data_IF_852140185945
#
_entry.id   IF_852140185945
#
_cell.length_a   1.000
_cell.length_b   1.000
_cell.length_c   1.000
_cell.angle_alpha   90.00
_cell.angle_beta   90.00
_cell.angle_gamma   90.00
#
_symmetry.space_group_name_H-M   'P 1'
#
loop_
_entity.id
_entity.type
_entity.pdbx_description
1 polymer ?
2 non-polymer ?
3 water ?
#
# COMPACT_ATOMS: atom_id res chain seq x y z
N UNK A 1 17.60 -32.02 -1.34
CA UNK A 1 16.67 -32.20 -0.23
C UNK A 1 15.74 -33.37 -0.53
N UNK A 2 15.27 -34.04 0.53
CA UNK A 2 14.44 -35.23 0.39
C UNK A 2 13.00 -34.93 0.79
N UNK A 3 12.09 -35.75 0.26
CA UNK A 3 10.67 -35.64 0.61
C UNK A 3 10.49 -35.77 2.11
N UNK A 4 11.17 -36.74 2.72
CA UNK A 4 11.00 -36.97 4.15
C UNK A 4 11.49 -35.78 4.96
N UNK A 5 12.61 -35.17 4.54
CA UNK A 5 13.09 -33.97 5.20
C UNK A 5 12.04 -32.86 5.18
N UNK A 6 11.51 -32.54 3.99
CA UNK A 6 10.62 -31.40 3.86
C UNK A 6 9.31 -31.66 4.60
N UNK A 7 8.72 -32.84 4.39
CA UNK A 7 7.45 -33.13 5.04
C UNK A 7 7.63 -33.14 6.55
N UNK A 8 8.74 -33.71 7.02
CA UNK A 8 9.03 -33.71 8.45
C UNK A 8 9.05 -32.29 9.00
N UNK A 9 9.68 -31.36 8.28
CA UNK A 9 9.78 -29.98 8.74
C UNK A 9 8.40 -29.36 8.97
N UNK A 10 7.52 -29.49 7.96
CA UNK A 10 6.20 -28.88 8.09
C UNK A 10 5.33 -29.61 9.11
N UNK A 11 5.49 -30.93 9.23
CA UNK A 11 4.82 -31.63 10.31
C UNK A 11 5.23 -31.07 11.67
N UNK A 12 6.51 -30.71 11.80
CA UNK A 12 6.97 -30.10 13.04
C UNK A 12 6.21 -28.83 13.37
N UNK A 13 6.05 -27.95 12.38
CA UNK A 13 5.35 -26.69 12.62
C UNK A 13 3.87 -26.93 12.90
N UNK A 14 3.25 -27.84 12.14
CA UNK A 14 1.82 -28.10 12.34
C UNK A 14 1.55 -28.72 13.71
N UNK A 15 2.46 -29.59 14.18
CA UNK A 15 2.26 -30.24 15.47
C UNK A 15 2.18 -29.22 16.59
N UNK A 16 3.04 -28.20 16.57
CA UNK A 16 3.06 -27.18 17.60
C UNK A 16 1.74 -26.41 17.64
N UNK A 23 7.32 -19.64 16.77
CA UNK A 23 6.15 -18.99 16.17
C UNK A 23 6.52 -17.59 15.68
N UNK A 24 6.43 -16.59 16.58
CA UNK A 24 6.96 -15.27 16.24
C UNK A 24 8.48 -15.26 16.15
N UNK A 25 9.14 -16.36 16.52
CA UNK A 25 10.57 -16.53 16.35
C UNK A 25 10.90 -17.35 15.11
N UNK A 26 9.90 -17.63 14.27
CA UNK A 26 10.11 -18.39 13.05
C UNK A 26 11.25 -17.78 12.23
N UNK A 27 12.20 -18.62 11.84
CA UNK A 27 13.40 -18.17 11.19
C UNK A 27 13.32 -17.98 9.69
N UNK A 28 12.17 -18.26 9.08
CA UNK A 28 12.03 -18.06 7.64
C UNK A 28 11.63 -16.63 7.34
N UNK A 29 12.18 -16.10 6.26
CA UNK A 29 11.82 -14.76 5.79
C UNK A 29 10.68 -14.85 4.79
N UNK A 30 10.93 -15.48 3.65
CA UNK A 30 9.83 -15.89 2.77
C UNK A 30 8.92 -16.82 3.55
N UNK A 31 7.63 -16.47 3.63
CA UNK A 31 6.77 -16.96 4.70
C UNK A 31 5.60 -17.80 4.23
N UNK A 32 5.53 -18.15 2.95
CA UNK A 32 4.48 -19.05 2.48
C UNK A 32 5.04 -20.47 2.37
N UNK A 33 4.12 -21.43 2.16
CA UNK A 33 4.52 -22.82 2.12
C UNK A 33 5.31 -23.12 0.86
N UNK A 34 4.88 -22.57 -0.28
CA UNK A 34 5.44 -22.97 -1.57
C UNK A 34 6.78 -22.29 -1.83
N UNK A 35 6.80 -20.95 -1.90
CA UNK A 35 8.06 -20.27 -2.14
C UNK A 35 8.96 -20.31 -0.91
N UNK A 36 8.38 -20.37 0.29
CA UNK A 36 9.18 -20.65 1.47
C UNK A 36 9.94 -21.95 1.35
N UNK A 37 9.28 -23.00 0.86
CA UNK A 37 9.93 -24.30 0.72
C UNK A 37 10.98 -24.26 -0.38
N UNK A 38 10.62 -23.77 -1.57
CA UNK A 38 11.57 -23.75 -2.67
C UNK A 38 12.77 -22.85 -2.37
N UNK A 39 12.53 -21.71 -1.72
CA UNK A 39 13.62 -20.80 -1.40
C UNK A 39 14.54 -21.39 -0.33
N UNK A 40 13.96 -21.93 0.73
CA UNK A 40 14.74 -22.36 1.89
C UNK A 40 15.37 -23.74 1.71
N UNK A 41 14.73 -24.64 0.97
CA UNK A 41 15.25 -25.99 0.80
C UNK A 41 15.94 -26.22 -0.54
N UNK A 42 15.65 -25.41 -1.56
CA UNK A 42 16.19 -25.65 -2.89
C UNK A 42 16.82 -24.41 -3.52
N UNK A 43 16.82 -23.27 -2.85
CA UNK A 43 17.45 -22.09 -3.40
C UNK A 43 16.77 -21.56 -4.66
N UNK A 44 15.48 -21.82 -4.82
CA UNK A 44 14.72 -21.36 -5.97
C UNK A 44 13.58 -20.48 -5.46
N UNK A 45 13.60 -19.22 -5.86
CA UNK A 45 12.62 -18.24 -5.40
C UNK A 45 11.60 -17.99 -6.51
N UNK A 46 10.33 -17.98 -6.15
CA UNK A 46 9.24 -17.74 -7.09
C UNK A 46 8.56 -16.42 -6.76
N UNK A 47 8.29 -15.64 -7.80
CA UNK A 47 7.65 -14.35 -7.66
C UNK A 47 6.19 -14.47 -8.09
N UNK A 48 5.32 -13.75 -7.41
CA UNK A 48 3.92 -13.65 -7.77
C UNK A 48 3.01 -14.03 -6.62
N UNK A 49 1.71 -13.88 -6.87
CA UNK A 49 0.71 -14.37 -5.95
C UNK A 49 0.70 -15.89 -5.94
N UNK A 50 0.03 -16.45 -4.92
CA UNK A 50 -0.14 -17.90 -4.85
C UNK A 50 -0.61 -18.46 -6.18
N UNK A 51 -1.63 -17.87 -6.77
CA UNK A 51 -2.23 -18.39 -7.99
C UNK A 51 -1.28 -18.37 -9.17
N UNK A 52 -0.20 -17.57 -9.10
CA UNK A 52 0.74 -17.45 -10.20
C UNK A 52 1.88 -18.46 -10.15
N UNK A 53 1.99 -19.24 -9.08
CA UNK A 53 3.24 -19.95 -8.82
C UNK A 53 3.48 -21.13 -9.76
N UNK A 54 2.43 -21.71 -10.35
CA UNK A 54 2.67 -22.73 -11.36
C UNK A 54 3.37 -22.13 -12.58
N UNK A 55 2.96 -20.92 -12.97
CA UNK A 55 3.63 -20.23 -14.07
C UNK A 55 5.04 -19.82 -13.68
N UNK A 56 5.22 -19.34 -12.45
CA UNK A 56 6.56 -18.96 -11.99
C UNK A 56 7.47 -20.19 -11.90
N UNK A 57 6.94 -21.30 -11.41
CA UNK A 57 7.75 -22.51 -11.29
C UNK A 57 8.21 -23.01 -12.66
N UNK A 58 7.32 -22.97 -13.65
CA UNK A 58 7.69 -23.38 -15.00
C UNK A 58 8.83 -22.55 -15.54
N UNK A 59 8.79 -21.23 -15.30
CA UNK A 59 9.83 -20.34 -15.80
C UNK A 59 11.16 -20.53 -15.09
N UNK A 60 11.17 -21.16 -13.92
CA UNK A 60 12.40 -21.49 -13.22
C UNK A 60 12.86 -22.92 -13.49
N UNK A 61 12.23 -23.61 -14.43
CA UNK A 61 12.63 -24.95 -14.79
C UNK A 61 12.13 -26.05 -13.87
N UNK A 62 11.19 -25.76 -12.99
CA UNK A 62 10.68 -26.80 -12.10
C UNK A 62 9.59 -27.60 -12.80
N UNK A 63 9.32 -28.78 -12.26
CA UNK A 63 8.28 -29.64 -12.81
C UNK A 63 6.92 -29.17 -12.32
N UNK A 64 6.01 -28.92 -13.25
CA UNK A 64 4.67 -28.44 -12.95
C UNK A 64 3.66 -29.38 -13.58
N UNK A 65 2.66 -29.81 -12.80
CA UNK A 65 1.63 -30.74 -13.24
C UNK A 65 0.27 -30.14 -12.93
N UNK A 66 -0.59 -30.06 -13.96
CA UNK A 66 -1.93 -29.52 -13.80
C UNK A 66 -2.92 -30.65 -13.49
N UNK A 67 -3.85 -30.36 -12.58
CA UNK A 67 -4.82 -31.36 -12.17
C UNK A 67 -5.67 -31.79 -13.35
N UNK A 68 -6.03 -33.06 -13.37
CA UNK A 68 -6.86 -33.61 -14.44
C UNK A 68 -7.33 -35.01 -14.05
N UNK A 69 -8.27 -35.59 -14.78
CA UNK A 69 -8.71 -36.96 -14.46
C UNK A 69 -7.54 -37.93 -14.53
N UNK A 70 -7.44 -38.77 -13.50
CA UNK A 70 -6.36 -39.72 -13.40
C UNK A 70 -5.03 -39.16 -12.97
N UNK A 71 -4.87 -37.83 -12.96
CA UNK A 71 -3.61 -37.19 -12.62
C UNK A 71 -3.74 -36.69 -11.20
N UNK A 72 -3.02 -37.32 -10.28
CA UNK A 72 -3.18 -37.02 -8.87
C UNK A 72 -1.84 -36.72 -8.23
N UNK A 73 -1.80 -35.86 -7.21
CA UNK A 73 -0.53 -35.42 -6.64
C UNK A 73 0.09 -36.45 -5.70
N UNK A 74 1.40 -36.30 -5.51
CA UNK A 74 2.19 -37.17 -4.67
C UNK A 74 2.71 -36.41 -3.45
N UNK A 75 3.09 -37.17 -2.43
CA UNK A 75 3.70 -36.59 -1.25
C UNK A 75 4.86 -35.68 -1.64
N UNK A 76 4.96 -34.53 -0.96
CA UNK A 76 5.98 -33.56 -1.25
C UNK A 76 5.59 -32.54 -2.31
N UNK A 77 4.52 -32.77 -3.06
CA UNK A 77 4.08 -31.81 -4.05
C UNK A 77 3.53 -30.56 -3.39
N UNK A 78 3.75 -29.41 -4.04
CA UNK A 78 3.28 -28.12 -3.56
C UNK A 78 2.13 -27.69 -4.48
N UNK A 79 0.92 -27.65 -3.94
CA UNK A 79 -0.25 -27.44 -4.76
C UNK A 79 -0.62 -25.96 -4.82
N UNK A 80 -1.31 -25.60 -5.89
CA UNK A 80 -1.85 -24.26 -6.09
C UNK A 80 -3.36 -24.38 -6.28
N UNK A 81 -4.10 -23.44 -5.70
CA UNK A 81 -5.55 -23.56 -5.62
C UNK A 81 -6.25 -22.23 -5.94
N UNK A 82 -7.26 -22.31 -6.80
CA UNK A 82 -8.13 -21.17 -7.07
C UNK A 82 -9.08 -20.98 -5.89
N UNK A 83 -9.24 -19.72 -5.47
CA UNK A 83 -10.02 -19.40 -4.28
C UNK A 83 -11.18 -18.49 -4.66
N UNK A 84 -12.40 -18.92 -4.33
CA UNK A 84 -13.59 -18.14 -4.66
C UNK A 84 -13.62 -16.82 -3.89
N UNK A 85 -13.13 -16.82 -2.65
CA UNK A 85 -13.23 -15.65 -1.80
C UNK A 85 -12.30 -14.51 -2.20
N UNK A 86 -11.33 -14.75 -3.07
CA UNK A 86 -10.37 -13.70 -3.40
C UNK A 86 -9.44 -14.13 -4.54
N UNK A 87 -8.92 -13.20 -5.31
CA UNK A 87 -8.20 -13.54 -6.55
C UNK A 87 -6.75 -13.92 -6.37
N UNK A 88 -6.27 -14.06 -5.14
CA UNK A 88 -4.86 -14.33 -4.88
C UNK A 88 -4.50 -15.80 -4.85
N UNK A 89 -5.48 -16.68 -4.59
CA UNK A 89 -5.22 -18.09 -4.56
C UNK A 89 -4.66 -18.55 -3.22
N UNK A 90 -4.38 -19.84 -3.16
CA UNK A 90 -3.96 -20.48 -1.92
C UNK A 90 -3.05 -21.65 -2.25
N UNK A 91 -2.16 -21.97 -1.31
CA UNK A 91 -1.15 -23.00 -1.52
C UNK A 91 -1.02 -23.84 -0.27
N UNK A 92 -0.29 -24.94 -0.41
CA UNK A 92 -0.01 -25.83 0.70
C UNK A 92 0.85 -26.97 0.20
N UNK A 93 1.28 -27.80 1.14
CA UNK A 93 2.14 -28.95 0.86
C UNK A 93 1.33 -30.23 1.03
N UNK A 94 1.51 -31.14 0.08
CA UNK A 94 0.85 -32.43 0.10
C UNK A 94 1.77 -33.45 0.78
N UNK A 95 1.27 -34.10 1.81
CA UNK A 95 2.08 -34.95 2.68
C UNK A 95 1.77 -36.43 2.51
N UNK A 96 0.97 -36.81 1.51
CA UNK A 96 0.71 -38.21 1.27
C UNK A 96 0.12 -38.38 -0.11
N UNK A 97 0.44 -39.50 -0.76
CA UNK A 97 -0.07 -39.76 -2.09
C UNK A 97 -1.60 -39.73 -2.07
N UNK A 98 -2.17 -39.08 -3.08
CA UNK A 98 -3.61 -38.88 -3.15
C UNK A 98 -4.24 -39.92 -4.07
N UNK A 99 -5.43 -40.37 -3.69
CA UNK A 99 -6.21 -41.29 -4.50
C UNK A 99 -7.05 -40.58 -5.55
N UNK A 100 -6.99 -39.26 -5.61
CA UNK A 100 -7.79 -38.50 -6.55
C UNK A 100 -9.12 -38.00 -6.01
N UNK A 101 -9.41 -38.24 -4.73
CA UNK A 101 -10.70 -37.83 -4.17
C UNK A 101 -10.52 -36.97 -2.93
N UNK A 102 -9.49 -37.26 -2.14
CA UNK A 102 -9.10 -36.38 -1.05
C UNK A 102 -7.60 -36.14 -1.12
N UNK A 103 -7.16 -35.07 -0.45
CA UNK A 103 -5.76 -34.70 -0.37
C UNK A 103 -5.43 -34.41 1.08
N UNK A 104 -4.32 -34.97 1.57
CA UNK A 104 -3.80 -34.68 2.91
C UNK A 104 -2.73 -33.61 2.77
N UNK A 105 -2.88 -32.51 3.50
CA UNK A 105 -2.03 -31.35 3.31
C UNK A 105 -1.69 -30.72 4.66
N UNK A 106 -0.66 -29.89 4.65
CA UNK A 106 -0.41 -28.91 5.68
C UNK A 106 -0.55 -27.54 5.05
N UNK A 107 -1.31 -26.65 5.68
CA UNK A 107 -1.64 -25.36 5.10
C UNK A 107 -1.55 -24.29 6.18
N UNK A 108 -1.40 -23.05 5.72
CA UNK A 108 -1.42 -21.90 6.61
C UNK A 108 -2.82 -21.30 6.65
N UNK A 109 -3.08 -20.55 7.72
CA UNK A 109 -4.42 -20.06 8.01
C UNK A 109 -4.36 -18.62 8.51
N UNK A 124 -1.69 -5.80 8.95
CA UNK A 124 -0.25 -6.06 9.02
C UNK A 124 0.06 -7.53 8.72
N UNK A 125 -0.68 -8.44 9.37
CA UNK A 125 -0.52 -9.87 9.13
C UNK A 125 -1.50 -10.28 8.03
N UNK A 126 -1.02 -10.20 6.78
CA UNK A 126 -1.84 -10.51 5.61
C UNK A 126 -1.80 -11.99 5.24
N UNK A 127 -0.66 -12.65 5.45
CA UNK A 127 -0.46 -14.03 5.02
C UNK A 127 0.44 -14.74 6.02
N UNK A 128 0.98 -15.89 5.65
CA UNK A 128 2.00 -16.56 6.46
C UNK A 128 1.56 -16.91 7.87
N UNK A 129 0.29 -17.30 8.04
CA UNK A 129 -0.18 -17.75 9.31
C UNK A 129 0.44 -19.06 9.74
N UNK A 130 0.00 -19.57 10.90
CA UNK A 130 0.52 -20.83 11.41
C UNK A 130 0.09 -22.02 10.56
N UNK A 131 0.88 -23.08 10.65
CA UNK A 131 0.64 -24.29 9.87
C UNK A 131 -0.33 -25.20 10.62
N UNK A 132 -1.16 -25.91 9.84
CA UNK A 132 -2.15 -26.81 10.41
C UNK A 132 -2.41 -27.96 9.44
N UNK A 133 -2.81 -29.10 9.98
CA UNK A 133 -3.21 -30.23 9.15
C UNK A 133 -4.58 -29.98 8.54
N UNK A 134 -4.71 -30.29 7.25
CA UNK A 134 -5.98 -30.16 6.54
C UNK A 134 -6.13 -31.35 5.59
N UNK A 135 -7.37 -31.80 5.43
CA UNK A 135 -7.74 -32.73 4.38
C UNK A 135 -8.89 -32.12 3.61
N UNK A 136 -8.76 -32.07 2.29
CA UNK A 136 -9.74 -31.40 1.45
C UNK A 136 -10.04 -32.25 0.23
N UNK A 137 -11.23 -32.05 -0.33
CA UNK A 137 -11.55 -32.60 -1.63
C UNK A 137 -10.86 -31.75 -2.70
N UNK A 138 -10.84 -32.25 -3.94
CA UNK A 138 -10.23 -31.51 -5.02
C UNK A 138 -11.03 -30.26 -5.38
N UNK A 139 -12.27 -30.17 -4.93
CA UNK A 139 -13.09 -28.99 -5.14
C UNK A 139 -14.09 -28.92 -4.01
N UNK A 140 -14.25 -27.74 -3.39
CA UNK A 140 -15.15 -27.59 -2.27
C UNK A 140 -15.63 -26.15 -2.23
N UNK A 141 -16.10 -25.71 -1.05
CA UNK A 141 -16.68 -24.38 -0.91
C UNK A 141 -15.68 -23.25 -0.94
N UNK A 142 -14.39 -23.54 -0.77
CA UNK A 142 -13.36 -22.52 -0.77
C UNK A 142 -12.67 -22.36 -2.12
N UNK A 143 -12.71 -23.38 -2.97
CA UNK A 143 -12.00 -23.32 -4.24
C UNK A 143 -11.79 -24.71 -4.81
N UNK A 144 -10.83 -24.80 -5.72
CA UNK A 144 -10.49 -26.05 -6.37
C UNK A 144 -8.99 -26.08 -6.69
N UNK A 145 -8.45 -27.29 -6.78
CA UNK A 145 -7.04 -27.48 -7.08
C UNK A 145 -6.81 -27.28 -8.56
N UNK A 146 -5.81 -26.48 -8.91
CA UNK A 146 -5.43 -26.24 -10.29
C UNK A 146 -4.29 -27.15 -10.73
N UNK A 147 -3.31 -27.36 -9.85
CA UNK A 147 -2.13 -28.13 -10.20
C UNK A 147 -1.14 -28.06 -9.07
N UNK A 148 0.05 -28.61 -9.30
CA UNK A 148 1.04 -28.67 -8.24
C UNK A 148 2.45 -28.64 -8.83
N UNK A 149 3.37 -28.15 -8.03
CA UNK A 149 4.80 -28.16 -8.33
C UNK A 149 5.40 -29.39 -7.67
N UNK A 150 6.26 -30.09 -8.40
CA UNK A 150 7.00 -31.22 -7.85
C UNK A 150 8.46 -30.80 -7.69
N UNK A 151 8.90 -30.43 -6.50
CA UNK A 151 10.29 -29.99 -6.34
C UNK A 151 11.25 -31.10 -6.73
N UNK A 152 12.48 -30.77 -7.04
CA UNK A 152 13.47 -31.80 -7.42
C UNK A 152 14.11 -32.46 -6.21
N UNK A 153 13.30 -33.21 -5.46
CA UNK A 153 13.81 -33.93 -4.30
C UNK A 153 14.93 -34.88 -4.72
N UNK A 154 15.92 -35.04 -3.84
CA UNK A 154 17.05 -35.92 -4.07
C UNK A 154 17.04 -37.05 -3.03
N UNK A 155 18.09 -37.86 -3.07
CA UNK A 155 18.27 -38.94 -2.10
C UNK A 155 19.18 -38.48 -0.96
N UNK A 171 24.83 -5.27 10.70
CA UNK A 171 25.56 -4.11 10.20
C UNK A 171 24.76 -3.28 9.21
N UNK A 172 24.73 -1.97 9.43
CA UNK A 172 24.04 -1.05 8.52
C UNK A 172 24.91 -0.80 7.31
N UNK A 173 24.34 -1.01 6.12
CA UNK A 173 25.11 -0.85 4.89
C UNK A 173 25.14 0.59 4.42
N UNK A 174 24.03 1.31 4.57
CA UNK A 174 23.95 2.66 4.02
C UNK A 174 22.62 3.27 4.44
N UNK A 175 22.59 4.60 4.44
CA UNK A 175 21.33 5.33 4.41
C UNK A 175 20.88 5.46 2.97
N UNK A 176 19.58 5.32 2.74
CA UNK A 176 19.06 5.32 1.38
C UNK A 176 17.57 5.60 1.42
N UNK A 177 17.13 6.53 0.58
CA UNK A 177 15.73 6.93 0.49
C UNK A 177 15.14 6.19 -0.70
N UNK A 178 14.38 5.13 -0.42
CA UNK A 178 13.81 4.31 -1.47
C UNK A 178 12.46 3.73 -1.07
N UNK A 179 11.89 2.99 -2.02
CA UNK A 179 10.69 2.19 -1.77
C UNK A 179 10.93 0.76 -2.27
N UNK A 180 10.32 -0.19 -1.59
CA UNK A 180 10.38 -1.59 -1.97
C UNK A 180 9.06 -2.04 -2.59
N UNK A 181 9.13 -3.13 -3.35
CA UNK A 181 7.93 -3.82 -3.85
C UNK A 181 8.12 -5.31 -3.62
N UNK A 182 7.23 -5.90 -2.81
CA UNK A 182 7.33 -7.32 -2.49
C UNK A 182 6.97 -8.13 -3.73
N UNK A 183 7.91 -8.96 -4.18
CA UNK A 183 7.72 -9.79 -5.36
C UNK A 183 7.42 -11.25 -4.97
N UNK A 184 7.67 -11.61 -3.71
CA UNK A 184 7.39 -12.97 -3.26
C UNK A 184 5.94 -13.04 -2.77
N UNK A 185 5.37 -14.25 -2.63
CA UNK A 185 3.98 -14.34 -2.13
C UNK A 185 3.82 -13.84 -0.71
N UNK A 186 4.84 -13.98 0.13
CA UNK A 186 4.71 -13.66 1.55
C UNK A 186 6.09 -13.39 2.12
N UNK A 187 6.22 -12.31 2.89
CA UNK A 187 7.51 -11.89 3.42
C UNK A 187 7.30 -11.35 4.83
N UNK A 188 8.02 -11.93 5.79
CA UNK A 188 7.89 -11.52 7.19
C UNK A 188 8.56 -10.17 7.43
N UNK A 189 8.08 -9.47 8.46
CA UNK A 189 8.68 -8.22 8.91
C UNK A 189 8.95 -8.36 10.41
N UNK A 190 10.14 -7.96 10.84
CA UNK A 190 10.64 -8.22 12.18
C UNK A 190 11.03 -6.93 12.88
N UNK A 191 11.42 -7.07 14.15
CA UNK A 191 11.86 -5.94 14.96
C UNK A 191 13.38 -5.78 15.03
N UNK A 192 14.14 -6.83 14.71
CA UNK A 192 15.60 -6.76 14.65
C UNK A 192 16.07 -7.43 13.36
N UNK A 193 17.20 -6.98 12.78
CA UNK A 193 17.69 -7.58 11.54
C UNK A 193 18.35 -8.94 11.76
N UNK A 194 17.67 -9.80 12.53
CA UNK A 194 18.18 -11.10 12.92
C UNK A 194 17.21 -12.19 12.46
N UNK A 195 17.79 -13.36 12.17
CA UNK A 195 17.01 -14.50 11.68
C UNK A 195 15.68 -14.69 12.39
N UNK A 196 15.70 -14.67 13.73
CA UNK A 196 14.54 -15.02 14.53
C UNK A 196 13.92 -13.79 15.20
N UNK A 197 14.21 -12.59 14.70
CA UNK A 197 13.65 -11.38 15.28
C UNK A 197 12.14 -11.45 15.38
N UNK A 198 11.58 -10.78 16.38
CA UNK A 198 10.14 -10.86 16.60
C UNK A 198 9.37 -10.41 15.37
N UNK A 199 8.48 -11.27 14.90
CA UNK A 199 7.70 -10.97 13.70
C UNK A 199 6.54 -10.05 14.07
N UNK A 200 6.45 -8.93 13.36
CA UNK A 200 5.43 -7.91 13.63
C UNK A 200 4.47 -7.71 12.47
N UNK A 201 4.76 -8.28 11.30
CA UNK A 201 3.87 -8.19 10.15
C UNK A 201 4.29 -9.24 9.14
N UNK A 202 3.42 -9.47 8.15
CA UNK A 202 3.73 -10.37 7.05
C UNK A 202 3.14 -9.78 5.78
N UNK A 203 4.00 -9.32 4.88
CA UNK A 203 3.56 -8.61 3.69
C UNK A 203 3.31 -9.57 2.53
N UNK A 204 2.33 -9.22 1.73
CA UNK A 204 1.87 -10.02 0.61
C UNK A 204 2.40 -9.45 -0.71
N UNK A 205 2.50 -10.31 -1.71
CA UNK A 205 2.94 -9.92 -3.05
C UNK A 205 2.25 -8.63 -3.49
N UNK A 206 3.03 -7.72 -4.08
CA UNK A 206 2.53 -6.47 -4.58
C UNK A 206 2.65 -5.31 -3.61
N UNK A 207 2.85 -5.59 -2.33
CA UNK A 207 3.00 -4.55 -1.32
C UNK A 207 4.17 -3.62 -1.61
N UNK A 208 3.93 -2.32 -1.52
CA UNK A 208 4.97 -1.31 -1.66
C UNK A 208 5.07 -0.50 -0.37
N UNK A 209 6.22 0.14 -0.20
CA UNK A 209 6.46 0.93 0.99
C UNK A 209 7.86 1.52 0.97
N UNK A 210 8.02 2.61 1.73
CA UNK A 210 9.29 3.31 1.79
C UNK A 210 10.25 2.62 2.76
N UNK A 211 11.54 2.91 2.57
CA UNK A 211 12.58 2.54 3.52
C UNK A 211 13.64 3.64 3.53
N UNK A 212 14.37 3.72 4.64
CA UNK A 212 15.37 4.76 4.83
C UNK A 212 16.78 4.21 5.00
N UNK A 213 16.97 2.90 5.02
CA UNK A 213 18.28 2.34 5.34
C UNK A 213 18.29 0.87 4.98
N UNK A 214 19.50 0.34 4.78
CA UNK A 214 19.73 -1.03 4.34
C UNK A 214 20.72 -1.68 5.28
N UNK A 215 20.47 -2.94 5.64
CA UNK A 215 21.32 -3.68 6.57
C UNK A 215 21.69 -5.02 5.95
N UNK A 216 22.75 -5.62 6.50
CA UNK A 216 23.15 -6.98 6.17
C UNK A 216 23.29 -7.77 7.46
N UNK A 217 22.85 -9.02 7.43
CA UNK A 217 22.91 -9.86 8.62
C UNK A 217 22.32 -11.25 8.44
N UNK A 218 22.97 -12.24 9.05
CA UNK A 218 22.46 -13.60 9.14
C UNK A 218 22.13 -14.16 7.76
N UNK A 219 22.88 -13.75 6.74
CA UNK A 219 22.69 -14.28 5.40
C UNK A 219 21.69 -13.56 4.56
N UNK A 220 21.19 -12.40 4.99
CA UNK A 220 20.17 -11.66 4.27
C UNK A 220 20.52 -10.19 4.19
N UNK A 221 20.06 -9.55 3.12
CA UNK A 221 20.01 -8.09 3.03
C UNK A 221 18.67 -7.64 3.58
N UNK A 222 18.67 -6.52 4.30
CA UNK A 222 17.46 -6.00 4.91
C UNK A 222 17.28 -4.53 4.56
N UNK A 223 16.03 -4.10 4.49
CA UNK A 223 15.69 -2.70 4.51
C UNK A 223 15.02 -2.41 5.84
N UNK A 224 15.07 -1.15 6.25
CA UNK A 224 14.51 -0.74 7.53
C UNK A 224 13.69 0.53 7.36
N UNK A 225 12.68 0.66 8.19
CA UNK A 225 11.81 1.83 8.16
C UNK A 225 11.07 1.93 9.48
N UNK A 226 10.52 3.10 9.75
CA UNK A 226 9.75 3.33 10.97
C UNK A 226 8.30 2.98 10.67
N UNK A 227 7.80 1.97 11.38
CA UNK A 227 6.42 1.55 11.22
C UNK A 227 5.44 2.58 11.76
N UNK A 228 4.16 2.28 11.56
CA UNK A 228 3.11 3.12 12.13
C UNK A 228 3.15 3.08 13.65
N UNK A 229 3.51 1.93 14.23
CA UNK A 229 3.69 1.81 15.67
C UNK A 229 4.57 2.92 16.24
N UNK A 230 5.40 3.55 15.42
CA UNK A 230 6.39 4.50 15.89
C UNK A 230 7.79 3.91 16.03
N UNK A 231 7.92 2.59 15.94
CA UNK A 231 9.19 1.92 16.14
C UNK A 231 9.74 1.37 14.83
N UNK A 232 11.01 0.97 14.86
CA UNK A 232 11.70 0.58 13.64
C UNK A 232 11.40 -0.88 13.29
N UNK A 233 11.32 -1.14 11.99
CA UNK A 233 11.03 -2.47 11.47
C UNK A 233 12.12 -2.89 10.49
N UNK A 234 12.33 -4.19 10.38
CA UNK A 234 13.34 -4.76 9.50
C UNK A 234 12.72 -5.86 8.66
N UNK A 235 13.09 -5.90 7.38
CA UNK A 235 12.53 -6.86 6.44
C UNK A 235 13.60 -7.39 5.49
N UNK A 236 13.77 -8.70 5.48
CA UNK A 236 14.70 -9.33 4.55
C UNK A 236 14.19 -9.17 3.12
N UNK A 237 15.06 -8.71 2.24
CA UNK A 237 14.70 -8.46 0.84
C UNK A 237 15.50 -9.33 -0.13
N UNK A 238 16.24 -10.30 0.37
CA UNK A 238 16.96 -11.22 -0.49
C UNK A 238 18.06 -11.93 0.27
N UNK A 239 18.49 -13.05 -0.30
CA UNK A 239 19.64 -13.76 0.25
C UNK A 239 20.92 -12.97 -0.03
N UNK A 240 21.86 -13.05 0.90
CA UNK A 240 23.06 -12.24 0.86
C UNK A 240 24.29 -13.10 0.63
N UNK A 241 25.16 -12.63 -0.25
CA UNK A 241 26.51 -13.15 -0.40
C UNK A 241 27.44 -11.98 -0.15
N UNK A 242 28.00 -11.90 1.05
CA UNK A 242 28.73 -10.73 1.47
C UNK A 242 27.80 -9.56 1.73
N UNK A 243 27.91 -8.50 0.94
CA UNK A 243 27.07 -7.32 1.10
C UNK A 243 26.01 -7.18 0.01
N UNK A 244 25.83 -8.19 -0.84
CA UNK A 244 25.03 -8.05 -2.04
C UNK A 244 23.83 -8.99 -2.04
N UNK A 245 22.71 -8.46 -2.50
CA UNK A 245 21.48 -9.22 -2.68
C UNK A 245 21.61 -10.06 -3.95
N UNK A 246 21.87 -11.35 -3.78
CA UNK A 246 22.07 -12.26 -4.90
C UNK A 246 20.82 -13.08 -5.21
N UNK A 247 19.74 -12.86 -4.45
CA UNK A 247 18.47 -13.56 -4.68
C UNK A 247 17.36 -12.68 -4.14
N UNK A 248 16.93 -11.68 -4.89
CA UNK A 248 16.04 -10.66 -4.33
C UNK A 248 14.63 -11.18 -4.09
N UNK A 249 14.05 -10.73 -2.98
CA UNK A 249 12.63 -10.91 -2.70
C UNK A 249 11.79 -9.71 -3.11
N UNK A 250 12.43 -8.58 -3.43
CA UNK A 250 11.72 -7.35 -3.76
C UNK A 250 12.42 -6.66 -4.92
N UNK A 251 11.70 -5.71 -5.52
CA UNK A 251 12.31 -4.71 -6.37
C UNK A 251 12.54 -3.45 -5.56
N UNK A 252 13.51 -2.64 -5.99
CA UNK A 252 13.92 -1.46 -5.23
C UNK A 252 13.90 -0.24 -6.13
N UNK A 253 13.37 0.86 -5.59
CA UNK A 253 13.25 2.12 -6.31
C UNK A 253 13.87 3.22 -5.45
N UNK A 254 14.64 4.08 -6.09
CA UNK A 254 15.38 5.14 -5.39
C UNK A 254 14.80 6.49 -5.78
N UNK A 255 14.79 7.42 -4.83
CA UNK A 255 14.16 8.71 -5.08
C UNK A 255 14.95 9.51 -6.12
N UNK A 256 14.21 10.15 -7.02
CA UNK A 256 14.79 10.93 -8.10
C UNK A 256 14.49 12.41 -7.93
N UNK B 1 -8.13 35.35 -4.69
CA UNK B 1 -9.46 34.78 -4.52
C UNK B 1 -10.15 35.41 -3.32
N UNK B 2 -11.48 35.45 -3.36
CA UNK B 2 -12.27 36.08 -2.31
C UNK B 2 -13.02 35.01 -1.50
N UNK B 3 -13.36 35.39 -0.27
CA UNK B 3 -14.12 34.49 0.59
C UNK B 3 -15.43 34.08 -0.07
N UNK B 4 -16.14 35.04 -0.65
CA UNK B 4 -17.43 34.73 -1.25
C UNK B 4 -17.27 33.80 -2.43
N UNK B 5 -16.22 34.00 -3.23
CA UNK B 5 -15.90 33.08 -4.31
C UNK B 5 -15.73 31.66 -3.79
N UNK B 6 -14.88 31.49 -2.78
CA UNK B 6 -14.54 30.16 -2.29
C UNK B 6 -15.74 29.49 -1.63
N UNK B 7 -16.43 30.22 -0.75
CA UNK B 7 -17.57 29.64 -0.04
C UNK B 7 -18.67 29.28 -1.03
N UNK B 8 -18.90 30.13 -2.02
CA UNK B 8 -19.90 29.83 -3.04
C UNK B 8 -19.58 28.51 -3.74
N UNK B 9 -18.30 28.31 -4.08
CA UNK B 9 -17.91 27.08 -4.78
C UNK B 9 -18.25 25.84 -3.96
N UNK B 10 -17.90 25.84 -2.68
CA UNK B 10 -18.19 24.67 -1.85
C UNK B 10 -19.68 24.52 -1.59
N UNK B 11 -20.41 25.64 -1.46
CA UNK B 11 -21.87 25.54 -1.42
C UNK B 11 -22.39 24.88 -2.69
N UNK B 12 -21.78 25.18 -3.83
CA UNK B 12 -22.20 24.55 -5.08
C UNK B 12 -22.13 23.03 -5.01
N UNK B 13 -21.01 22.51 -4.50
CA UNK B 13 -20.86 21.06 -4.41
C UNK B 13 -21.81 20.47 -3.37
N UNK B 14 -21.96 21.14 -2.23
CA UNK B 14 -22.83 20.61 -1.18
C UNK B 14 -24.29 20.64 -1.61
N UNK B 15 -24.71 21.71 -2.31
CA UNK B 15 -26.11 21.82 -2.71
C UNK B 15 -26.52 20.68 -3.62
N UNK B 16 -25.69 20.33 -4.59
CA UNK B 16 -26.02 19.26 -5.52
C UNK B 16 -26.12 17.92 -4.80
N UNK B 24 -18.21 11.97 -9.80
CA UNK B 24 -17.04 11.30 -10.35
C UNK B 24 -16.44 12.10 -11.50
N UNK B 25 -17.11 13.19 -11.88
CA UNK B 25 -16.61 14.12 -12.89
C UNK B 25 -15.99 15.36 -12.26
N UNK B 26 -15.83 15.37 -10.95
CA UNK B 26 -15.19 16.49 -10.26
C UNK B 26 -13.85 16.80 -10.89
N UNK B 27 -13.62 18.08 -11.20
CA UNK B 27 -12.47 18.50 -11.95
C UNK B 27 -11.20 18.75 -11.16
N UNK B 28 -11.24 18.61 -9.83
CA UNK B 28 -10.06 18.81 -9.00
C UNK B 28 -9.23 17.53 -8.92
N UNK B 29 -7.91 17.70 -8.87
CA UNK B 29 -7.00 16.56 -8.69
C UNK B 29 -6.73 16.37 -7.20
N UNK B 30 -6.07 17.35 -6.57
CA UNK B 30 -6.06 17.41 -5.11
C UNK B 30 -7.50 17.52 -4.62
N UNK B 31 -7.91 16.57 -3.78
CA UNK B 31 -9.32 16.25 -3.62
C UNK B 31 -9.86 16.49 -2.22
N UNK B 32 -9.08 17.08 -1.31
CA UNK B 32 -9.58 17.40 0.01
C UNK B 32 -10.00 18.87 0.07
N UNK B 33 -10.69 19.23 1.15
CA UNK B 33 -11.20 20.59 1.28
C UNK B 33 -10.06 21.57 1.48
N UNK B 34 -9.08 21.21 2.31
CA UNK B 34 -8.06 22.17 2.73
C UNK B 34 -7.00 22.38 1.66
N UNK B 35 -6.24 21.31 1.32
CA UNK B 35 -5.21 21.46 0.31
C UNK B 35 -5.81 21.59 -1.09
N UNK B 36 -6.98 21.00 -1.32
CA UNK B 36 -7.68 21.29 -2.56
C UNK B 36 -7.96 22.77 -2.72
N UNK B 37 -8.41 23.42 -1.65
CA UNK B 37 -8.74 24.83 -1.71
C UNK B 37 -7.48 25.68 -1.87
N UNK B 38 -6.45 25.42 -1.05
CA UNK B 38 -5.23 26.21 -1.15
C UNK B 38 -4.57 26.03 -2.52
N UNK B 39 -4.56 24.79 -3.03
CA UNK B 39 -3.91 24.51 -4.30
C UNK B 39 -4.67 25.13 -5.48
N UNK B 40 -5.99 24.94 -5.51
CA UNK B 40 -6.76 25.33 -6.68
C UNK B 40 -7.08 26.82 -6.71
N UNK B 41 -7.22 27.45 -5.55
CA UNK B 41 -7.56 28.87 -5.49
C UNK B 41 -6.37 29.77 -5.21
N UNK B 42 -5.27 29.25 -4.65
CA UNK B 42 -4.14 30.09 -4.26
C UNK B 42 -2.78 29.57 -4.74
N UNK B 43 -2.74 28.42 -5.43
CA UNK B 43 -1.47 27.91 -5.93
C UNK B 43 -0.49 27.52 -4.85
N UNK B 44 -1.00 27.17 -3.65
CA UNK B 44 -0.16 26.77 -2.53
C UNK B 44 -0.58 25.36 -2.15
N UNK B 45 0.35 24.41 -2.26
CA UNK B 45 0.08 23.01 -1.99
C UNK B 45 0.67 22.62 -0.64
N UNK B 46 -0.12 21.89 0.14
CA UNK B 46 0.27 21.44 1.48
C UNK B 46 0.43 19.92 1.48
N UNK B 47 1.50 19.46 2.10
CA UNK B 47 1.79 18.04 2.21
C UNK B 47 1.46 17.54 3.61
N UNK B 48 0.96 16.32 3.69
CA UNK B 48 0.75 15.65 4.96
C UNK B 48 -0.69 15.19 5.13
N UNK B 49 -0.91 14.49 6.24
CA UNK B 49 -2.25 14.14 6.65
C UNK B 49 -3.03 15.39 7.06
N UNK B 50 -4.34 15.23 7.15
CA UNK B 50 -5.19 16.33 7.62
C UNK B 50 -4.62 16.97 8.88
N UNK B 51 -4.28 16.14 9.87
CA UNK B 51 -3.82 16.64 11.15
C UNK B 51 -2.52 17.42 11.04
N UNK B 52 -1.77 17.25 9.95
CA UNK B 52 -0.48 17.91 9.78
C UNK B 52 -0.55 19.27 9.09
N UNK B 53 -1.73 19.69 8.62
CA UNK B 53 -1.79 20.80 7.68
C UNK B 53 -1.57 22.16 8.33
N UNK B 54 -1.81 22.31 9.63
CA UNK B 54 -1.45 23.57 10.27
C UNK B 54 0.07 23.76 10.25
N UNK B 55 0.82 22.68 10.48
CA UNK B 55 2.27 22.77 10.39
C UNK B 55 2.73 23.02 8.96
N UNK B 56 2.11 22.34 7.99
CA UNK B 56 2.48 22.58 6.60
C UNK B 56 2.14 24.00 6.18
N UNK B 57 0.99 24.52 6.62
CA UNK B 57 0.59 25.86 6.25
C UNK B 57 1.59 26.88 6.78
N UNK B 58 2.04 26.71 8.03
CA UNK B 58 3.06 27.61 8.57
C UNK B 58 4.34 27.56 7.75
N UNK B 59 4.76 26.35 7.34
CA UNK B 59 5.99 26.20 6.59
C UNK B 59 5.88 26.76 5.18
N UNK B 60 4.66 26.97 4.67
CA UNK B 60 4.43 27.62 3.38
C UNK B 60 4.11 29.10 3.52
N UNK B 61 4.25 29.67 4.72
CA UNK B 61 4.00 31.08 4.93
C UNK B 61 2.55 31.47 5.10
N UNK B 62 1.64 30.53 5.27
CA UNK B 62 0.24 30.87 5.44
C UNK B 62 -0.07 31.21 6.90
N UNK B 63 -1.18 31.91 7.09
CA UNK B 63 -1.62 32.30 8.43
C UNK B 63 -2.30 31.14 9.14
N UNK B 64 -1.83 30.81 10.33
CA UNK B 64 -2.36 29.72 11.15
C UNK B 64 -2.76 30.26 12.51
N UNK B 65 -3.97 29.92 12.94
CA UNK B 65 -4.53 30.37 14.22
C UNK B 65 -4.98 29.14 14.98
N UNK B 66 -4.48 28.97 16.21
CA UNK B 66 -4.83 27.83 17.03
C UNK B 66 -6.04 28.13 17.91
N UNK B 67 -6.90 27.13 18.07
CA UNK B 67 -8.11 27.29 18.86
C UNK B 67 -7.77 27.60 20.32
N UNK B 68 -8.57 28.46 20.93
CA UNK B 68 -8.38 28.83 22.33
C UNK B 68 -9.58 29.64 22.82
N UNK B 69 -9.70 29.87 24.12
CA UNK B 69 -10.79 30.72 24.61
C UNK B 69 -10.73 32.12 24.00
N UNK B 70 -11.89 32.60 23.56
CA UNK B 70 -12.00 33.89 22.90
C UNK B 70 -11.57 33.93 21.46
N UNK B 71 -10.84 32.92 20.97
CA UNK B 71 -10.31 32.90 19.62
C UNK B 71 -11.17 31.95 18.79
N UNK B 72 -11.94 32.50 17.85
CA UNK B 72 -12.90 31.74 17.08
C UNK B 72 -12.68 31.97 15.60
N UNK B 73 -13.03 31.00 14.76
CA UNK B 73 -12.75 31.10 13.33
C UNK B 73 -13.76 31.99 12.60
N UNK B 74 -13.32 32.47 11.44
CA UNK B 74 -14.13 33.31 10.57
C UNK B 74 -14.47 32.55 9.29
N UNK B 75 -15.48 33.04 8.59
CA UNK B 75 -15.84 32.49 7.29
C UNK B 75 -14.61 32.43 6.40
N UNK B 76 -14.48 31.33 5.66
CA UNK B 76 -13.34 31.13 4.80
C UNK B 76 -12.17 30.44 5.46
N UNK B 77 -12.16 30.32 6.78
CA UNK B 77 -11.09 29.61 7.46
C UNK B 77 -11.20 28.11 7.20
N UNK B 78 -10.05 27.45 7.13
CA UNK B 78 -9.96 26.01 6.90
C UNK B 78 -9.48 25.37 8.19
N UNK B 79 -10.35 24.60 8.84
CA UNK B 79 -10.04 24.10 10.17
C UNK B 79 -9.39 22.71 10.10
N UNK B 80 -8.64 22.39 11.15
CA UNK B 80 -7.99 21.11 11.31
C UNK B 80 -8.50 20.48 12.60
N UNK B 81 -8.81 19.19 12.54
CA UNK B 81 -9.49 18.52 13.63
C UNK B 81 -8.78 17.24 14.05
N UNK B 82 -8.51 17.13 15.35
CA UNK B 82 -8.09 15.85 15.93
C UNK B 82 -9.27 14.91 16.00
N UNK B 83 -9.05 13.65 15.63
CA UNK B 83 -10.11 12.65 15.56
C UNK B 83 -9.76 11.49 16.49
N UNK B 84 -10.65 11.18 17.43
CA UNK B 84 -10.40 10.11 18.39
C UNK B 84 -10.30 8.75 17.70
N UNK B 85 -11.11 8.54 16.67
CA UNK B 85 -11.19 7.22 16.04
C UNK B 85 -9.99 6.85 15.18
N UNK B 86 -9.10 7.78 14.86
CA UNK B 86 -8.01 7.47 13.95
C UNK B 86 -7.01 8.63 13.85
N UNK B 87 -5.74 8.36 13.55
CA UNK B 87 -4.68 9.36 13.69
C UNK B 87 -4.53 10.32 12.53
N UNK B 88 -5.41 10.31 11.53
CA UNK B 88 -5.21 11.13 10.35
C UNK B 88 -5.85 12.51 10.45
N UNK B 89 -6.85 12.68 11.30
CA UNK B 89 -7.51 13.97 11.45
C UNK B 89 -8.56 14.21 10.40
N UNK B 90 -9.14 15.41 10.46
CA UNK B 90 -10.27 15.78 9.62
C UNK B 90 -10.20 17.29 9.38
N UNK B 91 -10.73 17.72 8.23
CA UNK B 91 -10.68 19.12 7.85
C UNK B 91 -12.01 19.52 7.21
N UNK B 92 -12.14 20.82 7.02
CA UNK B 92 -13.32 21.37 6.37
C UNK B 92 -13.18 22.88 6.28
N UNK B 93 -14.15 23.49 5.61
CA UNK B 93 -14.18 24.94 5.42
C UNK B 93 -15.30 25.50 6.28
N UNK B 94 -15.00 26.61 6.94
CA UNK B 94 -15.96 27.28 7.79
C UNK B 94 -16.66 28.36 6.95
N UNK B 95 -17.98 28.31 6.89
CA UNK B 95 -18.75 29.13 5.97
C UNK B 95 -19.49 30.25 6.68
N UNK B 96 -19.20 30.48 7.96
CA UNK B 96 -19.81 31.56 8.70
C UNK B 96 -19.01 31.81 9.97
N UNK B 97 -18.95 33.08 10.38
CA UNK B 97 -18.25 33.45 11.60
C UNK B 97 -18.81 32.67 12.78
N UNK B 98 -17.91 32.20 13.64
CA UNK B 98 -18.28 31.35 14.77
C UNK B 98 -18.42 32.17 16.03
N UNK B 99 -19.43 31.84 16.84
CA UNK B 99 -19.62 32.47 18.13
C UNK B 99 -18.81 31.80 19.23
N UNK B 100 -18.03 30.78 18.90
CA UNK B 100 -17.23 30.07 19.87
C UNK B 100 -17.87 28.83 20.46
N UNK B 101 -19.08 28.49 20.04
CA UNK B 101 -19.79 27.34 20.60
C UNK B 101 -20.23 26.37 19.51
N UNK B 102 -20.60 26.89 18.35
CA UNK B 102 -20.84 26.06 17.18
C UNK B 102 -20.09 26.63 15.99
N UNK B 103 -19.88 25.76 15.00
CA UNK B 103 -19.20 26.13 13.76
C UNK B 103 -20.02 25.56 12.60
N UNK B 104 -20.29 26.40 11.61
CA UNK B 104 -20.95 25.97 10.39
C UNK B 104 -19.90 25.70 9.33
N UNK B 105 -19.94 24.50 8.76
CA UNK B 105 -18.87 24.03 7.88
C UNK B 105 -19.46 23.27 6.71
N UNK B 106 -18.63 23.12 5.68
CA UNK B 106 -18.83 22.12 4.63
C UNK B 106 -17.69 21.12 4.74
N UNK B 107 -18.02 19.84 4.76
CA UNK B 107 -17.05 18.77 5.01
C UNK B 107 -17.33 17.62 4.07
N UNK B 108 -16.32 16.76 3.91
CA UNK B 108 -16.45 15.54 3.11
C UNK B 108 -16.76 14.32 3.99
N UNK B 128 -11.39 11.16 0.27
CA UNK B 128 -12.09 12.41 -0.05
C UNK B 128 -13.58 12.25 0.15
N UNK B 129 -14.38 12.55 -0.87
CA UNK B 129 -15.79 12.25 -0.84
C UNK B 129 -16.71 13.41 -1.13
N UNK B 130 -18.01 13.15 -1.12
CA UNK B 130 -18.98 14.20 -1.42
C UNK B 130 -19.08 15.22 -0.29
N UNK B 131 -19.43 16.45 -0.67
CA UNK B 131 -19.51 17.57 0.27
C UNK B 131 -20.90 17.65 0.87
N UNK B 132 -20.96 18.04 2.14
CA UNK B 132 -22.23 18.16 2.86
C UNK B 132 -22.09 19.22 3.93
N UNK B 133 -23.21 19.86 4.27
CA UNK B 133 -23.24 20.86 5.33
C UNK B 133 -23.19 20.17 6.68
N UNK B 134 -22.41 20.75 7.60
CA UNK B 134 -22.28 20.24 8.96
C UNK B 134 -22.25 21.41 9.93
N UNK B 135 -22.84 21.21 11.11
CA UNK B 135 -22.66 22.10 12.24
C UNK B 135 -22.18 21.26 13.41
N UNK B 136 -21.07 21.69 14.02
CA UNK B 136 -20.44 20.91 15.07
C UNK B 136 -20.00 21.83 16.20
N UNK B 137 -19.89 21.26 17.39
CA UNK B 137 -19.26 21.94 18.50
C UNK B 137 -17.75 21.90 18.33
N UNK B 138 -17.06 22.71 19.14
CA UNK B 138 -15.60 22.72 19.12
C UNK B 138 -14.99 21.44 19.66
N UNK B 139 -15.79 20.63 20.35
CA UNK B 139 -15.34 19.34 20.86
C UNK B 139 -16.56 18.44 20.98
N UNK B 140 -16.46 17.21 20.49
CA UNK B 140 -17.62 16.32 20.52
C UNK B 140 -17.12 14.88 20.60
N UNK B 141 -17.98 13.93 20.20
CA UNK B 141 -17.65 12.53 20.32
C UNK B 141 -16.66 12.00 19.30
N UNK B 142 -16.43 12.77 18.23
CA UNK B 142 -15.50 12.36 17.18
C UNK B 142 -14.13 13.00 17.31
N UNK B 143 -14.01 14.11 18.01
CA UNK B 143 -12.73 14.80 18.10
C UNK B 143 -12.91 16.22 18.57
N UNK B 144 -11.87 17.04 18.33
CA UNK B 144 -11.88 18.43 18.74
C UNK B 144 -11.10 19.28 17.74
N UNK B 145 -11.46 20.56 17.69
CA UNK B 145 -10.81 21.51 16.79
C UNK B 145 -9.47 21.92 17.37
N UNK B 146 -8.42 21.86 16.56
CA UNK B 146 -7.09 22.28 16.96
C UNK B 146 -6.78 23.71 16.52
N UNK B 147 -7.22 24.09 15.33
CA UNK B 147 -6.92 25.39 14.78
C UNK B 147 -7.40 25.47 13.34
N UNK B 148 -7.04 26.58 12.69
CA UNK B 148 -7.48 26.80 11.32
C UNK B 148 -6.48 27.63 10.54
N UNK B 149 -6.51 27.44 9.22
CA UNK B 149 -5.72 28.23 8.27
C UNK B 149 -6.59 29.35 7.74
N UNK B 150 -6.02 30.55 7.67
CA UNK B 150 -6.70 31.68 7.05
C UNK B 150 -6.02 32.01 5.73
N UNK B 151 -6.59 31.58 4.60
CA UNK B 151 -5.95 31.84 3.30
C UNK B 151 -5.85 33.34 3.03
N UNK B 152 -4.95 33.76 2.12
CA UNK B 152 -4.81 35.20 1.81
C UNK B 152 -5.85 35.69 0.82
N UNK B 153 -7.10 35.72 1.28
CA UNK B 153 -8.20 36.21 0.45
C UNK B 153 -7.94 37.65 0.01
N UNK B 154 -8.44 37.98 -1.17
CA UNK B 154 -8.31 39.31 -1.76
C UNK B 154 -9.70 39.94 -1.85
N UNK B 155 -9.78 41.11 -2.50
CA UNK B 155 -11.04 41.82 -2.64
C UNK B 155 -11.77 41.51 -3.94
N UNK B 156 -11.13 40.85 -4.90
CA UNK B 156 -11.82 40.31 -6.08
C UNK B 156 -10.85 39.53 -6.97
N UNK B 171 -0.88 13.66 -23.83
CA UNK B 171 0.35 13.28 -24.52
C UNK B 171 1.30 12.52 -23.60
N UNK B 172 1.79 11.38 -24.09
CA UNK B 172 2.71 10.53 -23.33
C UNK B 172 4.14 11.06 -23.40
N UNK B 173 4.75 11.26 -22.23
CA UNK B 173 6.12 11.76 -22.16
C UNK B 173 7.15 10.65 -22.25
N UNK B 174 6.90 9.52 -21.60
CA UNK B 174 7.93 8.49 -21.52
C UNK B 174 7.36 7.25 -20.85
N UNK B 175 7.98 6.11 -21.14
CA UNK B 175 7.83 4.92 -20.33
C UNK B 175 8.85 4.97 -19.20
N UNK B 176 8.45 4.51 -18.02
CA UNK B 176 9.29 4.63 -16.85
C UNK B 176 8.80 3.66 -15.78
N UNK B 177 9.73 2.93 -15.18
CA UNK B 177 9.41 1.95 -14.14
C UNK B 177 9.74 2.63 -12.81
N UNK B 178 8.71 3.09 -12.11
CA UNK B 178 8.89 3.78 -10.85
C UNK B 178 7.76 3.51 -9.89
N UNK B 179 7.90 4.08 -8.69
CA UNK B 179 6.84 4.09 -7.68
C UNK B 179 6.61 5.52 -7.21
N UNK B 180 5.36 5.81 -6.88
CA UNK B 180 4.98 7.10 -6.34
C UNK B 180 4.67 6.99 -4.84
N UNK B 181 4.74 8.13 -4.16
CA UNK B 181 4.27 8.26 -2.78
C UNK B 181 3.42 9.51 -2.69
N UNK B 182 2.15 9.34 -2.36
CA UNK B 182 1.23 10.47 -2.28
C UNK B 182 1.62 11.34 -1.10
N UNK B 183 1.86 12.63 -1.36
CA UNK B 183 2.30 13.54 -0.32
C UNK B 183 1.21 14.55 0.08
N UNK B 184 0.11 14.57 -0.66
CA UNK B 184 -1.02 15.44 -0.33
C UNK B 184 -2.02 14.66 0.51
N UNK B 185 -2.96 15.34 1.18
CA UNK B 185 -3.95 14.60 1.98
C UNK B 185 -4.84 13.70 1.15
N UNK B 186 -5.15 14.09 -0.09
CA UNK B 186 -6.12 13.36 -0.89
C UNK B 186 -5.87 13.67 -2.36
N UNK B 187 -5.85 12.64 -3.18
CA UNK B 187 -5.51 12.78 -4.60
C UNK B 187 -6.40 11.85 -5.42
N UNK B 188 -7.13 12.42 -6.36
CA UNK B 188 -8.06 11.63 -7.17
C UNK B 188 -7.30 10.77 -8.16
N UNK B 189 -7.92 9.65 -8.52
CA UNK B 189 -7.41 8.75 -9.55
C UNK B 189 -8.53 8.52 -10.56
N UNK B 190 -8.18 8.59 -11.83
CA UNK B 190 -9.18 8.57 -12.89
C UNK B 190 -8.91 7.40 -13.84
N UNK B 191 -9.90 7.13 -14.68
CA UNK B 191 -9.83 6.08 -15.67
C UNK B 191 -9.47 6.61 -17.05
N UNK B 192 -9.58 7.92 -17.25
CA UNK B 192 -9.23 8.58 -18.50
C UNK B 192 -8.32 9.76 -18.17
N UNK B 193 -7.33 10.06 -19.02
CA UNK B 193 -6.31 11.06 -18.64
C UNK B 193 -6.77 12.51 -18.81
N UNK B 194 -7.99 12.82 -18.40
CA UNK B 194 -8.56 14.14 -18.62
C UNK B 194 -8.99 14.76 -17.29
N UNK B 195 -9.00 16.09 -17.28
CA UNK B 195 -9.42 16.84 -16.10
C UNK B 195 -10.62 16.19 -15.42
N UNK B 196 -11.63 15.81 -16.20
CA UNK B 196 -12.89 15.30 -15.67
C UNK B 196 -13.07 13.80 -15.87
N UNK B 197 -11.98 13.06 -16.09
CA UNK B 197 -12.10 11.62 -16.25
C UNK B 197 -12.80 10.97 -15.07
N UNK B 198 -13.48 9.86 -15.34
CA UNK B 198 -14.24 9.18 -14.30
C UNK B 198 -13.33 8.82 -13.13
N UNK B 199 -13.72 9.27 -11.94
CA UNK B 199 -12.92 9.03 -10.74
C UNK B 199 -13.18 7.61 -10.24
N UNK B 200 -12.11 6.85 -10.06
CA UNK B 200 -12.21 5.45 -9.67
C UNK B 200 -11.55 5.18 -8.33
N UNK B 201 -10.83 6.14 -7.77
CA UNK B 201 -10.23 6.00 -6.44
C UNK B 201 -9.80 7.38 -5.99
N UNK B 202 -9.50 7.48 -4.70
CA UNK B 202 -8.98 8.72 -4.11
C UNK B 202 -7.95 8.31 -3.07
N UNK B 203 -6.68 8.58 -3.36
CA UNK B 203 -5.59 8.08 -2.53
C UNK B 203 -5.26 9.06 -1.42
N UNK B 204 -4.86 8.49 -0.28
CA UNK B 204 -4.57 9.22 0.93
C UNK B 204 -3.07 9.41 1.10
N UNK B 205 -2.70 10.46 1.83
CA UNK B 205 -1.30 10.72 2.15
C UNK B 205 -0.60 9.44 2.57
N UNK B 206 0.62 9.25 2.06
CA UNK B 206 1.43 8.10 2.39
C UNK B 206 1.27 6.93 1.44
N UNK B 207 0.22 6.91 0.64
CA UNK B 207 -0.03 5.83 -0.30
C UNK B 207 1.10 5.66 -1.31
N UNK B 208 1.54 4.41 -1.49
CA UNK B 208 2.56 4.09 -2.48
C UNK B 208 2.00 3.15 -3.53
N UNK B 209 2.67 3.11 -4.68
CA UNK B 209 2.24 2.28 -5.78
C UNK B 209 3.14 2.49 -6.98
N UNK B 210 3.16 1.49 -7.85
CA UNK B 210 3.99 1.55 -9.05
C UNK B 210 3.29 2.32 -10.16
N UNK B 211 4.09 2.78 -11.12
CA UNK B 211 3.59 3.33 -12.37
C UNK B 211 4.56 2.93 -13.47
N UNK B 212 4.06 2.87 -14.70
CA UNK B 212 4.84 2.41 -15.83
C UNK B 212 5.01 3.46 -16.93
N UNK B 213 4.42 4.65 -16.78
CA UNK B 213 4.44 5.64 -17.85
C UNK B 213 4.03 6.99 -17.27
N UNK B 214 4.43 8.05 -17.97
CA UNK B 214 4.21 9.42 -17.53
C UNK B 214 3.56 10.19 -18.67
N UNK B 215 2.58 11.02 -18.34
CA UNK B 215 1.83 11.79 -19.32
C UNK B 215 1.81 13.26 -18.92
N UNK B 216 1.51 14.11 -19.91
CA UNK B 216 1.26 15.52 -19.68
C UNK B 216 -0.08 15.87 -20.31
N UNK B 217 -0.86 16.71 -19.63
CA UNK B 217 -2.19 17.06 -20.11
C UNK B 217 -2.97 17.97 -19.19
N UNK B 218 -3.73 18.90 -19.79
CA UNK B 218 -4.70 19.72 -19.05
C UNK B 218 -4.04 20.45 -17.87
N UNK B 219 -2.77 20.79 -18.01
CA UNK B 219 -2.06 21.53 -16.98
C UNK B 219 -1.41 20.70 -15.89
N UNK B 220 -1.37 19.37 -16.05
CA UNK B 220 -0.82 18.49 -15.04
C UNK B 220 0.12 17.47 -15.67
N UNK B 221 1.08 17.02 -14.86
CA UNK B 221 1.85 15.81 -15.16
C UNK B 221 1.09 14.64 -14.54
N UNK B 222 1.07 13.50 -15.24
CA UNK B 222 0.35 12.33 -14.79
C UNK B 222 1.25 11.10 -14.79
N UNK B 223 0.95 10.17 -13.90
CA UNK B 223 1.48 8.82 -14.00
C UNK B 223 0.32 7.88 -14.33
N UNK B 224 0.66 6.74 -14.91
CA UNK B 224 -0.33 5.77 -15.32
C UNK B 224 0.11 4.38 -14.87
N UNK B 225 -0.89 3.54 -14.58
CA UNK B 225 -0.63 2.19 -14.11
C UNK B 225 -1.89 1.36 -14.29
N UNK B 226 -1.71 0.04 -14.24
CA UNK B 226 -2.80 -0.90 -14.38
C UNK B 226 -3.39 -1.18 -12.99
N UNK B 227 -4.66 -0.85 -12.80
CA UNK B 227 -5.31 -1.12 -11.54
C UNK B 227 -5.51 -2.61 -11.31
N UNK B 228 -6.01 -2.94 -10.11
CA UNK B 228 -6.31 -4.34 -9.83
C UNK B 228 -7.45 -4.83 -10.69
N UNK B 229 -8.43 -3.95 -10.96
CA UNK B 229 -9.51 -4.25 -11.89
C UNK B 229 -9.02 -4.80 -13.21
N UNK B 230 -7.77 -4.52 -13.58
CA UNK B 230 -7.27 -4.83 -14.90
C UNK B 230 -7.31 -3.65 -15.85
N UNK B 231 -7.93 -2.54 -15.45
CA UNK B 231 -8.05 -1.36 -16.28
C UNK B 231 -6.94 -0.36 -15.97
N UNK B 232 -6.64 0.50 -16.94
CA UNK B 232 -5.60 1.51 -16.76
C UNK B 232 -6.14 2.69 -15.98
N UNK B 233 -5.26 3.29 -15.17
CA UNK B 233 -5.61 4.45 -14.35
C UNK B 233 -4.62 5.58 -14.58
N UNK B 234 -5.07 6.81 -14.37
CA UNK B 234 -4.24 7.99 -14.53
C UNK B 234 -4.36 8.85 -13.29
N UNK B 235 -3.24 9.42 -12.86
CA UNK B 235 -3.20 10.20 -11.63
C UNK B 235 -2.32 11.43 -11.76
N UNK B 236 -2.90 12.61 -11.59
CA UNK B 236 -2.13 13.85 -11.62
C UNK B 236 -1.16 13.86 -10.44
N UNK B 237 0.11 14.15 -10.73
CA UNK B 237 1.16 14.14 -9.71
C UNK B 237 1.81 15.51 -9.55
N UNK B 238 1.24 16.55 -10.15
CA UNK B 238 1.73 17.89 -9.97
C UNK B 238 1.25 18.80 -11.07
N UNK B 239 1.31 20.11 -10.79
CA UNK B 239 1.03 21.11 -11.81
C UNK B 239 2.19 21.17 -12.81
N UNK B 240 1.85 21.48 -14.06
CA UNK B 240 2.81 21.41 -15.16
C UNK B 240 3.17 22.79 -15.70
N UNK B 241 4.45 22.99 -15.95
CA UNK B 241 4.96 24.11 -16.72
C UNK B 241 5.64 23.48 -17.94
N UNK B 242 4.93 23.45 -19.07
CA UNK B 242 5.41 22.72 -20.22
C UNK B 242 5.39 21.23 -19.95
N UNK B 243 6.57 20.61 -19.91
CA UNK B 243 6.71 19.19 -19.61
C UNK B 243 7.27 18.94 -18.22
N UNK B 244 7.33 19.95 -17.37
CA UNK B 244 8.00 19.85 -16.08
C UNK B 244 7.00 19.93 -14.94
N UNK B 245 7.21 19.09 -13.93
CA UNK B 245 6.43 19.10 -12.69
C UNK B 245 6.98 20.21 -11.79
N UNK B 246 6.29 21.35 -11.75
CA UNK B 246 6.75 22.49 -10.96
C UNK B 246 6.04 22.60 -9.62
N UNK B 247 5.12 21.70 -9.32
CA UNK B 247 4.41 21.72 -8.05
C UNK B 247 3.95 20.30 -7.73
N UNK B 248 4.84 19.45 -7.20
CA UNK B 248 4.52 18.02 -7.10
C UNK B 248 3.52 17.70 -6.00
N UNK B 249 2.65 16.72 -6.30
CA UNK B 249 1.78 16.11 -5.31
C UNK B 249 2.37 14.84 -4.73
N UNK B 250 3.45 14.34 -5.32
CA UNK B 250 4.04 13.07 -4.91
C UNK B 250 5.54 13.16 -4.92
N UNK B 251 6.18 12.20 -4.27
CA UNK B 251 7.57 11.88 -4.50
C UNK B 251 7.65 10.72 -5.51
N UNK B 252 8.77 10.64 -6.20
CA UNK B 252 8.93 9.66 -7.27
C UNK B 252 10.21 8.87 -7.06
N UNK B 253 10.12 7.57 -7.30
CA UNK B 253 11.24 6.65 -7.11
C UNK B 253 11.39 5.82 -8.38
N UNK B 254 12.61 5.69 -8.87
CA UNK B 254 12.90 4.95 -10.09
C UNK B 254 13.74 3.72 -9.77
N UNK B 255 13.50 2.64 -10.50
CA UNK B 255 14.21 1.38 -10.22
C UNK B 255 15.68 1.49 -10.58
X LIG C 1 -10.51 -37.48 -9.70
X LIG C 1 -9.71 -36.39 -9.30
X LIG C 1 -9.91 -38.14 -10.94
X LIG C 1 -8.63 -38.65 -10.67
X LIG C 1 -10.81 -39.26 -11.44
X LIG C 1 -11.14 -39.04 -12.80
X LIG C 1 -11.52 -37.14 -9.92
X LIG C 1 -10.57 -38.22 -8.90
X LIG C 1 -10.13 -35.93 -8.54
X LIG C 1 -9.84 -37.39 -11.72
X LIG C 1 -8.68 -39.35 -9.99
X LIG C 1 -11.73 -39.29 -10.84
X LIG C 1 -10.30 -40.22 -11.34
X LIG C 1 -11.82 -39.70 -13.08
X LIG D 1 19.19 -3.84 -2.67
X LIG D 1 19.03 -5.08 -2.03
X LIG D 1 19.50 -2.77 -1.64
X LIG D 1 20.89 -2.53 -1.62
X LIG D 1 18.76 -1.47 -1.93
X LIG D 1 19.53 -0.67 -2.81
X LIG D 1 18.28 -3.58 -3.21
X LIG D 1 20.01 -3.90 -3.40
X LIG D 1 18.78 -5.76 -2.68
X LIG D 1 19.18 -3.14 -0.66
X LIG D 1 21.17 -2.17 -2.50
X LIG D 1 18.58 -0.93 -1.00
X LIG D 1 17.79 -1.69 -2.39
X LIG D 1 19.28 0.28 -2.69
X LIG E 1 -15.44 31.15 24.65
X LIG E 1 -14.28 30.79 25.36
X LIG E 1 -15.44 30.51 23.27
X LIG E 1 -14.71 31.33 22.38
X LIG E 1 -14.82 29.12 23.35
X LIG E 1 -14.90 28.46 22.10
X LIG E 1 -15.49 32.24 24.56
X LIG E 1 -16.33 30.83 25.20
X LIG E 1 -14.26 31.26 26.22
X LIG E 1 -16.47 30.41 22.92
X LIG E 1 -13.78 31.41 22.70
X LIG E 1 -15.33 28.53 24.11
X LIG E 1 -13.77 29.20 23.66
X LIG E 1 -15.67 27.85 22.10
X LIG F 1 8.53 11.13 -12.89
X LIG F 1 9.74 10.74 -13.48
X LIG F 1 8.38 12.64 -13.01
X LIG F 1 8.55 13.02 -14.35
X LIG F 1 6.98 13.05 -12.54
X LIG F 1 6.96 14.45 -12.31
X LIG F 1 8.52 10.85 -11.83
X LIG F 1 7.70 10.64 -13.38
X LIG F 1 9.87 9.78 -13.34
X LIG F 1 9.12 13.13 -12.37
X LIG F 1 7.87 12.59 -14.91
X LIG F 1 6.74 12.53 -11.62
X LIG F 1 6.25 12.79 -13.29
X LIG F 1 7.72 14.87 -12.76
#
# INVERSE_FOLDING_TARGET
ATVSEVISYWRGLADTGQGYDADLAWGWQCADVTNGTTTNFFGVTLWGNAIDLLDSAKAQGLEVIYDAPGINPKAGDLFVMFTYGHPYGHTGIIIADSDGYTIQTIEQNVDGYSDNNGDGINDQFQVGGPARYVTRAFSDGDGYIVGWIRPPYSDTSSEKQSQSQAPSGFRKLKDEVGTFEVMVPALNVRREPSLNGEIVACYQYGMTGTYDSVYVGDGYIWVSYVGASGMRNYMAVGDADGDYNVNPYCKFYLEHHHHHH
ATVSEVISYWRGLADTGQGYDADLAWGWQCADVTNGTTTNFFGVTLWGNAIDLLDSAKAQGLEVIYDAPGINPKAGDLFVMFTYGHPYGHTGIIIADSDGYTIQTIEQNVDGYSDNNGDGINDQFQVGGPARYVTRAFSDGDGYIVGWIRPPYSDTSSEKQSQSQAPSGFRKLKDEVGTFEVMVPALNVRREPSLNGEIVACYQYGMTGTYDSVYVGDGYIWVSYVGASGMRNYMAVGDADGDYNVNPYCKFYLEHHHHHH
GOL C1 O1 C2 O2 C3 O3 H11 H12 HO1 H2 HO2 H31 H32 HO3
GOL C1 O1 C2 O2 C3 O3 H11 H12 HO1 H2 HO2 H31 H32 HO3
GOL C1 O1 C2 O2 C3 O3 H11 H12 HO1 H2 HO2 H31 H32 HO3
GOL C1 O1 C2 O2 C3 O3 H11 H12 HO1 H2 HO2 H31 H32 HO3
#
